data_IF_956337717081
#
_entry.id   IF_956337717081
#
_cell.length_a   1.000
_cell.length_b   1.000
_cell.length_c   1.000
_cell.angle_alpha   90.00
_cell.angle_beta   90.00
_cell.angle_gamma   90.00
#
_symmetry.space_group_name_H-M   'P 1'
#
loop_
_entity.id
_entity.type
_entity.pdbx_description
1 polymer ?
#
# COMPACT_ATOMS: atom_id res chain seq x y z
N UNK A 1 30.85 -38.36 22.79
CA UNK A 1 29.91 -37.12 22.76
C UNK A 1 29.19 -36.22 21.66
N UNK A 2 28.23 -36.39 21.37
CA UNK A 2 27.25 -35.73 19.69
C UNK A 2 27.33 -34.69 20.11
N UNK A 3 27.67 -33.95 19.55
CA UNK A 3 26.58 -32.32 19.34
C UNK A 3 26.71 -32.25 17.82
N UNK A 4 25.84 -32.74 17.27
CA UNK A 4 25.32 -32.26 15.78
C UNK A 4 24.42 -31.67 16.28
N UNK A 5 24.45 -30.31 16.31
CA UNK A 5 23.95 -29.24 16.39
C UNK A 5 22.22 -29.51 14.86
N UNK A 6 21.44 -29.49 15.70
CA UNK A 6 20.34 -29.42 14.53
C UNK A 6 20.60 -28.41 13.87
N UNK A 7 20.93 -28.12 12.59
CA UNK A 7 20.55 -27.11 11.85
C UNK A 7 18.97 -27.36 11.43
N UNK A 8 18.10 -26.72 12.28
CA UNK A 8 16.88 -26.79 11.55
C UNK A 8 16.90 -25.88 10.17
N UNK A 9 16.90 -26.50 9.47
CA UNK A 9 16.79 -25.64 8.36
C UNK A 9 15.08 -25.76 7.98
N UNK A 10 14.47 -24.27 8.53
CA UNK A 10 13.42 -23.52 8.37
C UNK A 10 12.98 -23.05 6.98
N UNK A 11 12.60 -23.51 6.03
CA UNK A 11 12.61 -23.35 4.55
C UNK A 11 11.18 -22.72 4.55
N UNK A 12 10.65 -22.27 5.81
CA UNK A 12 9.09 -21.87 6.03
C UNK A 12 8.91 -20.09 6.03
N UNK A 13 10.37 -19.43 6.01
CA UNK A 13 10.16 -18.29 6.10
C UNK A 13 10.36 -17.07 5.43
N UNK A 14 10.21 -17.96 4.35
CA UNK A 14 10.54 -16.95 2.55
C UNK A 14 9.53 -15.76 3.20
N UNK A 15 9.86 -15.09 2.87
CA UNK A 15 8.97 -13.45 2.60
C UNK A 15 8.86 -13.46 0.99
N UNK A 16 7.18 -13.22 0.98
CA UNK A 16 6.37 -13.30 -0.39
C UNK A 16 6.46 -12.19 -0.60
N UNK A 17 6.76 -11.41 -1.98
CA UNK A 17 6.57 -10.38 -2.12
C UNK A 17 5.87 -9.52 -3.23
N UNK A 18 4.74 -9.27 -3.54
CA UNK A 18 3.97 -8.64 -4.71
C UNK A 18 4.77 -6.97 -4.77
N UNK A 19 5.04 -6.53 -6.44
CA UNK A 19 5.36 -5.47 -6.77
C UNK A 19 4.12 -5.37 -7.58
N UNK A 20 3.07 -4.26 -7.12
CA UNK A 20 1.77 -3.47 -8.02
C UNK A 20 2.42 -2.00 -8.71
N UNK A 21 2.73 -2.21 -10.07
CA UNK A 21 3.03 -1.08 -10.72
C UNK A 21 1.42 -0.22 -11.35
N UNK A 22 1.43 0.63 -10.68
CA UNK A 22 0.32 1.69 -11.06
C UNK A 22 0.49 2.63 -11.95
N UNK A 23 0.30 2.84 -13.33
CA UNK A 23 0.55 3.44 -14.44
C UNK A 23 0.01 3.54 -15.93
N UNK A 24 -0.86 4.74 -15.91
CA UNK A 24 -1.31 4.11 -17.54
C UNK A 24 -0.26 4.57 -18.59
N UNK A 25 1.02 4.90 -18.06
CA UNK A 25 1.73 4.94 -19.36
C UNK A 25 2.63 3.70 -19.31
N UNK A 26 2.74 2.97 -18.29
CA UNK A 26 3.11 1.87 -18.44
C UNK A 26 2.71 0.41 -18.76
N UNK A 27 1.04 0.64 -18.74
CA UNK A 27 0.29 -0.22 -19.16
C UNK A 27 -0.05 -0.03 -20.75
N UNK A 28 -0.20 1.13 -20.90
CA UNK A 28 -0.04 1.38 -22.83
C UNK A 28 1.37 1.03 -23.30
N UNK A 29 2.39 0.62 -22.68
CA UNK A 29 3.56 0.57 -23.15
C UNK A 29 4.42 1.76 -23.83
N UNK A 30 3.64 2.71 -23.07
CA UNK A 30 4.43 4.42 -23.55
C UNK A 30 5.66 4.79 -23.05
N UNK A 31 6.02 3.70 -21.30
CA UNK A 31 6.93 3.82 -20.87
C UNK A 31 7.33 3.12 -20.58
N UNK A 32 8.77 2.69 -19.99
CA UNK A 32 9.30 1.50 -19.15
C UNK A 32 8.66 1.28 -17.94
N UNK A 33 8.74 0.49 -16.95
CA UNK A 33 8.41 0.29 -15.60
C UNK A 33 9.71 0.33 -14.95
N UNK A 34 10.48 1.40 -15.00
CA UNK A 34 11.44 1.60 -14.45
C UNK A 34 12.07 1.23 -12.54
N UNK A 35 10.58 1.78 -12.08
CA UNK A 35 10.59 1.85 -10.77
C UNK A 35 9.84 0.25 -10.29
N UNK A 36 8.96 -0.22 -10.58
CA UNK A 36 9.03 -1.75 -10.65
C UNK A 36 9.85 -2.60 -10.73
N UNK A 37 10.53 -2.66 -12.01
CA UNK A 37 12.02 -2.97 -11.96
C UNK A 37 12.94 -3.26 -11.02
N UNK A 38 13.09 -1.82 -10.58
CA UNK A 38 14.24 -1.71 -9.87
C UNK A 38 13.56 -1.98 -8.27
N UNK A 39 12.08 -2.22 -8.10
CA UNK A 39 11.92 -2.41 -6.67
C UNK A 39 12.13 -4.00 -6.06
N UNK A 40 11.77 -4.74 -7.31
CA UNK A 40 12.21 -6.14 -7.65
C UNK A 40 13.84 -6.62 -6.88
N UNK A 41 14.48 -6.15 -7.74
CA UNK A 41 15.95 -6.60 -7.18
C UNK A 41 16.04 -5.71 -5.70
N UNK A 42 15.83 -4.55 -5.29
CA UNK A 42 15.91 -4.20 -3.86
C UNK A 42 15.19 -5.03 -2.51
N UNK A 43 13.94 -5.87 -3.12
CA UNK A 43 13.67 -6.82 -2.38
C UNK A 43 14.14 -8.05 -2.73
N UNK A 44 14.57 -8.52 -3.53
CA UNK A 44 15.91 -9.31 -3.78
C UNK A 44 16.88 -9.66 -2.87
N UNK A 45 17.65 -8.48 -3.15
CA UNK A 45 18.62 -8.48 -2.30
C UNK A 45 18.78 -9.05 -1.13
N UNK A 46 19.98 -9.47 -0.86
CA UNK A 46 19.91 -10.44 0.59
C UNK A 46 20.60 -9.35 1.40
N UNK A 47 21.29 -8.63 0.98
CA UNK A 47 21.71 -7.30 2.09
C UNK A 47 20.38 -6.55 2.75
N UNK A 48 19.31 -6.72 2.07
CA UNK A 48 18.55 -5.56 2.19
C UNK A 48 17.30 -6.38 2.83
N UNK A 49 15.97 -6.73 2.17
CA UNK A 49 15.30 -8.02 2.56
C UNK A 49 15.42 -9.12 2.38
N UNK A 50 16.23 -9.37 1.08
CA UNK A 50 16.11 -10.64 1.06
C UNK A 50 14.79 -12.09 0.31
N UNK A 51 14.11 -11.30 -0.02
CA UNK A 51 12.29 -11.66 -0.11
C UNK A 51 11.99 -12.23 -1.44
N UNK A 52 10.99 -12.83 -1.67
CA UNK A 52 11.23 -13.42 -3.37
C UNK A 52 9.85 -13.22 -3.62
N UNK A 53 10.08 -12.67 -5.18
CA UNK A 53 8.90 -11.99 -5.88
C UNK A 53 8.06 -13.04 -6.41
N UNK A 54 6.99 -13.11 -5.89
CA UNK A 54 5.88 -14.07 -6.05
C UNK A 54 4.48 -13.26 -6.56
N UNK A 55 4.36 -11.92 -6.99
CA UNK A 55 3.57 -11.47 -7.45
C UNK A 55 4.11 -10.24 -8.32
N UNK A 56 3.68 -10.03 -9.45
CA UNK A 56 4.07 -8.47 -10.73
C UNK A 56 3.23 -8.44 -11.39
N UNK A 57 2.46 -7.25 -11.51
CA UNK A 57 1.57 -6.59 -12.45
C UNK A 57 1.87 -5.29 -13.03
N UNK A 58 1.54 -4.99 -13.90
CA UNK A 58 1.21 -3.34 -14.27
C UNK A 58 -0.08 -3.53 -14.58
N UNK A 59 -0.53 -2.04 -14.00
CA UNK A 59 -2.29 -1.61 -14.05
C UNK A 59 -2.34 -0.30 -14.61
N UNK A 60 -3.08 0.29 -14.75
CA UNK A 60 -4.06 1.38 -15.24
C UNK A 60 -4.20 2.12 -13.64
N UNK A 61 -4.32 3.55 -14.14
CA UNK A 61 -4.61 4.51 -12.52
C UNK A 61 -6.50 4.30 -12.74
N UNK A 62 -6.62 3.15 -12.20
CA UNK A 62 -8.23 2.61 -12.45
C UNK A 62 -8.21 2.04 -11.05
N UNK A 63 -9.05 2.46 -10.16
CA UNK A 63 -9.25 2.26 -8.66
C UNK A 63 -9.59 0.75 -8.65
N UNK A 64 -11.00 0.34 -9.18
CA UNK A 64 -11.55 -1.04 -9.16
C UNK A 64 -10.43 -2.25 -9.28
N UNK A 65 -9.12 -1.68 -11.04
CA UNK A 65 -8.77 -2.59 -10.98
C UNK A 65 -7.11 -3.15 -9.81
N UNK A 66 -6.59 -1.63 -9.46
CA UNK A 66 -6.11 -1.85 -8.26
C UNK A 66 -6.84 -2.73 -7.15
N UNK A 67 -8.07 -2.11 -6.87
CA UNK A 67 -8.49 -2.89 -5.55
C UNK A 67 -8.74 -4.59 -5.77
N UNK A 68 -8.87 -4.92 -7.08
CA UNK A 68 -9.38 -6.48 -7.32
C UNK A 68 -7.66 -7.13 -7.31
N UNK A 69 -6.74 -6.27 -7.97
CA UNK A 69 -5.26 -7.03 -7.93
C UNK A 69 -4.85 -6.83 -6.24
N UNK A 70 -5.50 -6.01 -5.22
CA UNK A 70 -4.60 -6.29 -3.90
C UNK A 70 -5.46 -7.05 -3.14
N UNK A 71 -6.72 -7.33 -3.58
CA UNK A 71 -7.63 -8.07 -2.28
C UNK A 71 -7.06 -9.77 -3.37
N UNK A 72 -6.92 -10.05 -4.32
CA UNK A 72 -6.35 -11.13 -4.64
C UNK A 72 -5.08 -11.54 -4.67
N UNK A 73 -4.00 -10.53 -4.72
CA UNK A 73 -2.95 -10.89 -3.66
C UNK A 73 -2.94 -10.72 -2.51
N UNK A 74 -3.43 -10.50 -1.91
CA UNK A 74 -3.86 -10.98 0.24
C UNK A 74 -4.23 -12.24 0.19
N UNK A 75 -5.58 -12.03 -0.40
CA UNK A 75 -6.64 -13.29 0.29
C UNK A 75 -5.81 -14.14 -0.54
N UNK A 76 -6.05 -14.89 -2.26
CA UNK A 76 -5.66 -15.85 -2.54
C UNK A 76 -4.00 -16.28 -2.96
N UNK A 77 -3.35 -15.18 -3.46
CA UNK A 77 -1.70 -15.64 -3.19
C UNK A 77 -1.34 -15.63 -1.69
N UNK A 78 -1.77 -14.77 -0.73
CA UNK A 78 -1.03 -14.65 1.05
C UNK A 78 -0.18 -14.47 0.73
N UNK A 79 0.39 -13.11 -0.15
CA UNK A 79 1.22 -12.63 -0.36
C UNK A 79 2.06 -11.89 1.71
N UNK A 80 3.38 -11.62 1.79
CA UNK A 80 3.64 -11.16 3.33
C UNK A 80 3.21 -9.39 2.79
N UNK A 81 3.99 -9.08 1.75
CA UNK A 81 4.23 -7.76 1.39
C UNK A 81 3.74 -7.19 0.32
N UNK A 82 2.70 -6.22 -0.15
CA UNK A 82 2.37 -5.97 -1.47
C UNK A 82 3.44 -4.09 -0.76
N UNK A 83 4.14 -4.14 -2.71
CA UNK A 83 4.60 -2.82 -2.58
C UNK A 83 3.60 -2.09 -4.22
N UNK A 84 3.56 -1.19 -3.59
CA UNK A 84 2.75 0.03 -5.07
C UNK A 84 3.43 0.45 -5.53
N UNK A 85 3.77 0.86 -6.58
CA UNK A 85 4.24 2.21 -6.73
C UNK A 85 3.63 3.19 -8.21
N UNK A 86 3.42 4.25 -8.10
CA UNK A 86 2.73 4.91 -8.72
C UNK A 86 1.42 5.41 -8.10
N UNK A 87 0.52 6.25 -8.70
CA UNK A 87 -0.67 6.83 -8.74
C UNK A 87 -1.06 7.31 -7.42
N UNK A 88 0.18 7.75 -6.65
CA UNK A 88 -0.21 8.21 -5.07
C UNK A 88 0.55 10.05 -5.03
N UNK A 89 0.38 10.96 -6.57
CA UNK A 89 0.43 12.49 -6.37
C UNK A 89 -0.35 13.07 -6.14
N UNK A 90 -0.97 14.53 -6.76
CA UNK A 90 -2.00 14.88 -6.92
C UNK A 90 -2.79 15.39 -7.97
N UNK A 91 -1.94 14.21 -9.37
CA UNK A 91 -2.88 14.19 -10.38
C UNK A 91 -3.79 13.45 -10.44
N UNK A 92 -5.19 13.92 -11.63
CA UNK A 92 -6.31 13.80 -11.54
C UNK A 92 -6.47 12.21 -10.97
N UNK A 93 -5.67 11.13 -11.79
CA UNK A 93 -5.86 9.78 -12.16
C UNK A 93 -5.03 9.10 -10.82
N UNK A 94 -4.43 9.70 -9.83
CA UNK A 94 -3.55 9.53 -8.62
C UNK A 94 -4.80 8.73 -7.88
N UNK A 95 -5.28 7.53 -7.75
CA UNK A 95 -6.47 6.73 -7.36
C UNK A 95 -5.35 5.63 -5.89
N UNK A 96 -4.23 5.52 -6.31
CA UNK A 96 -3.63 4.22 -5.42
C UNK A 96 -3.91 4.51 -3.63
N UNK A 97 -3.70 5.56 -3.49
CA UNK A 97 -4.03 5.76 -1.99
C UNK A 97 -6.13 5.03 -1.69
N UNK A 98 -6.65 5.69 -2.47
CA UNK A 98 -7.97 5.82 -2.18
C UNK A 98 -8.30 4.15 -2.42
N UNK A 99 -7.59 3.40 -3.63
CA UNK A 99 -8.11 2.00 -3.58
C UNK A 99 -7.33 1.23 -2.39
N UNK A 100 -6.35 1.34 -1.84
CA UNK A 100 -6.07 1.06 -1.02
C UNK A 100 -6.29 1.14 0.44
N UNK A 101 -6.84 2.34 0.90
CA UNK A 101 -8.01 2.37 2.08
C UNK A 101 -9.00 1.53 1.95
N UNK A 102 -9.40 0.88 0.53
CA UNK A 102 -11.22 0.46 0.55
C UNK A 102 -10.57 -1.18 0.81
N UNK A 103 -9.31 -1.39 0.61
CA UNK A 103 -8.66 -3.06 1.38
C UNK A 103 -8.21 -3.26 2.35
N UNK A 104 -7.61 -2.11 2.92
CA UNK A 104 -6.71 -2.90 4.27
C UNK A 104 -8.07 -2.84 5.35
N UNK A 105 -7.88 -3.53 5.95
CA UNK A 105 -8.18 -4.00 7.26
C UNK A 105 -8.17 -2.97 9.07
N UNK A 106 -6.40 -2.22 8.86
CA UNK A 106 -6.13 -2.10 9.71
C UNK A 106 -5.14 -1.30 8.99
N UNK A 107 -4.64 0.26 9.26
CA UNK A 107 -4.11 1.34 8.67
C UNK A 107 -2.86 1.16 9.45
N UNK A 108 -1.35 1.51 9.06
CA UNK A 108 0.04 1.73 9.63
C UNK A 108 0.45 3.38 9.55
N UNK A 109 -0.08 3.92 10.34
CA UNK A 109 -0.08 5.26 9.90
C UNK A 109 1.66 5.89 10.22
N UNK A 110 2.49 5.18 10.67
CA UNK A 110 3.66 5.28 10.81
C UNK A 110 4.80 5.09 9.96
N UNK A 111 4.18 4.13 9.16
CA UNK A 111 5.38 4.16 8.13
C UNK A 111 5.22 4.93 6.76
N UNK A 112 3.62 5.53 6.57
CA UNK A 112 3.45 6.56 5.99
C UNK A 112 4.21 7.85 6.66
N UNK A 113 3.98 7.99 7.79
CA UNK A 113 4.74 9.09 8.50
C UNK A 113 6.24 9.07 7.79
N UNK A 114 7.08 7.75 8.21
CA UNK A 114 8.34 7.62 8.24
C UNK A 114 9.25 8.16 6.60
N UNK A 115 7.77 7.84 5.76
CA UNK A 115 8.54 7.89 4.30
C UNK A 115 7.88 9.18 4.34
N UNK A 116 7.20 10.12 4.18
CA UNK A 116 7.04 11.51 4.34
C UNK A 116 7.95 12.63 4.85
N UNK A 117 8.53 12.06 5.82
CA UNK A 117 9.51 12.56 6.91
C UNK A 117 10.90 12.73 6.19
N UNK A 118 10.86 11.31 5.89
CA UNK A 118 12.48 11.13 5.10
C UNK A 118 12.06 12.02 3.58
N UNK A 119 10.99 11.90 2.98
CA UNK A 119 10.85 12.78 1.39
C UNK A 119 10.91 13.94 1.89
N UNK A 120 10.53 14.75 2.96
CA UNK A 120 10.45 16.20 3.02
C UNK A 120 11.79 16.25 3.11
N UNK A 121 12.41 15.68 4.32
CA UNK A 121 13.82 16.00 4.66
C UNK A 121 14.99 16.31 2.87
N UNK A 122 14.22 15.45 1.88
CA UNK A 122 15.57 15.39 0.70
C UNK A 122 14.78 16.76 -0.37
N UNK A 123 13.26 17.09 -0.27
CA UNK A 123 13.28 18.31 -0.95
C UNK A 123 11.31 18.42 -0.16
N UNK A 124 11.24 19.41 -0.17
CA UNK A 124 9.33 20.03 -0.37
C UNK A 124 8.42 19.17 -0.83
N UNK A 125 8.79 19.39 -1.92
CA UNK A 125 7.88 18.22 -3.02
C UNK A 125 7.57 17.24 -2.30
N UNK A 126 8.16 16.50 -1.20
CA UNK A 126 7.70 15.41 -0.84
C UNK A 126 6.23 15.67 -0.08
N UNK A 127 5.76 16.80 0.47
CA UNK A 127 4.47 17.25 0.51
C UNK A 127 3.10 16.65 -0.14
N UNK A 128 3.30 16.62 -1.26
CA UNK A 128 2.61 16.14 -2.62
C UNK A 128 2.65 14.71 -2.86
N UNK A 129 3.06 13.85 -2.21
CA UNK A 129 2.79 12.22 -1.94
C UNK A 129 1.69 12.27 -1.00
N UNK A 130 0.61 11.18 -1.30
CA UNK A 130 -0.49 10.83 -0.22
C UNK A 130 -0.36 9.26 -0.05
N UNK A 131 0.78 8.71 0.42
CA UNK A 131 0.85 7.45 0.75
C UNK A 131 -0.28 6.59 1.35
N UNK A 132 -0.62 5.54 1.25
CA UNK A 132 -1.21 4.69 2.39
C UNK A 132 -0.25 3.71 2.61
N UNK A 133 -0.04 3.37 3.51
CA UNK A 133 0.04 1.83 4.21
C UNK A 133 -0.96 1.19 4.92
N UNK A 134 -1.40 -0.13 4.76
CA UNK A 134 -2.05 -0.85 5.94
C UNK A 134 -1.93 -1.92 5.92
N UNK A 135 -2.68 -2.91 6.39
CA UNK A 135 -2.75 -4.30 6.84
C UNK A 135 -4.07 -5.47 6.62
N UNK A 136 -4.03 -6.08 5.46
CA UNK A 136 -5.32 -6.87 5.09
C UNK A 136 -4.84 -8.85 6.08
N UNK A 137 -5.37 -9.40 6.48
CA UNK A 137 -5.08 -10.59 6.73
C UNK A 137 -3.24 -10.79 7.24
N UNK A 138 -2.66 -11.56 6.42
CA UNK A 138 -1.44 -11.24 6.65
C UNK A 138 -0.79 -10.65 5.59
N UNK A 139 -0.98 -9.51 5.50
CA UNK A 139 -0.18 -8.75 4.21
C UNK A 139 -0.23 -7.24 4.69
N UNK A 140 0.81 -7.01 4.61
CA UNK A 140 1.62 -5.42 4.98
C UNK A 140 1.53 -4.60 3.37
N UNK A 141 0.83 -3.86 3.09
CA UNK A 141 0.69 -3.06 1.95
C UNK A 141 1.16 -1.81 1.66
N UNK A 142 1.81 -1.26 1.12
CA UNK A 142 2.33 -0.10 1.09
C UNK A 142 2.56 0.68 -0.44
N UNK A 143 2.05 1.78 -0.12
CA UNK A 143 2.10 3.11 -1.67
C UNK A 143 3.80 3.51 -1.77
N UNK A 144 4.64 3.83 -2.48
CA UNK A 144 5.48 4.07 -2.78
C UNK A 144 5.24 5.23 -4.30
N UNK A 145 6.04 6.07 -4.14
CA UNK A 145 5.93 7.27 -5.66
C UNK A 145 6.34 6.06 -6.71
N UNK A 146 5.53 6.77 -7.53
CA UNK A 146 5.86 6.44 -9.20
C UNK A 146 7.35 6.09 -9.61
N UNK A 147 8.10 7.26 -9.28
CA UNK A 147 9.36 7.52 -9.42
C UNK A 147 10.55 6.57 -8.77
N UNK A 148 11.30 5.83 -10.05
CA UNK A 148 12.34 4.91 -9.65
C UNK A 148 13.09 5.87 -8.15
N UNK A 149 13.15 6.85 -7.72
CA UNK A 149 14.44 7.64 -7.45
C UNK A 149 13.70 7.70 -5.85
N UNK A 150 12.06 8.15 -6.04
CA UNK A 150 11.15 8.23 -4.79
C UNK A 150 10.32 7.03 -3.99
N UNK A 151 10.36 5.72 -4.90
CA UNK A 151 10.32 4.50 -4.58
C UNK A 151 11.44 3.80 -3.80
N UNK A 152 12.65 3.82 -4.07
CA UNK A 152 13.59 3.46 -3.74
C UNK A 152 13.89 4.22 -2.59
N UNK A 153 14.07 5.43 -2.61
CA UNK A 153 14.06 6.36 -0.94
C UNK A 153 13.44 5.95 0.08
N UNK A 154 11.73 5.75 -0.35
CA UNK A 154 10.75 5.60 0.51
C UNK A 154 10.89 4.24 0.73
N UNK A 155 11.05 3.02 0.14
CA UNK A 155 11.59 1.92 0.24
C UNK A 155 12.73 2.09 1.71
N UNK A 156 13.99 2.30 1.16
CA UNK A 156 14.91 2.47 2.17
C UNK A 156 14.52 2.98 3.74
N UNK A 157 14.20 4.31 3.78
CA UNK A 157 13.46 4.73 4.79
C UNK A 157 12.34 3.89 6.03
N UNK A 158 11.88 2.38 5.14
CA UNK A 158 10.90 1.58 5.87
C UNK A 158 11.32 0.32 6.03
N UNK A 159 12.43 0.20 5.19
CA UNK A 159 13.08 -1.38 5.61
C UNK A 159 13.76 -1.65 6.64
N UNK A 160 13.98 -0.85 7.64
CA UNK A 160 14.45 -1.29 9.08
C UNK A 160 13.50 -2.01 9.83
N UNK A 161 12.29 -1.52 9.02
CA UNK A 161 11.14 -2.33 10.17
C UNK A 161 10.59 -3.33 9.19
N UNK A 162 10.68 -3.65 8.29
CA UNK A 162 10.09 -4.56 7.57
C UNK A 162 10.22 -5.80 7.82
N UNK A 163 10.97 -6.50 7.93
CA UNK A 163 11.23 -7.91 8.59
C UNK A 163 10.81 -7.94 9.97
N UNK A 164 10.48 -7.26 10.95
CA UNK A 164 9.78 -7.87 12.21
C UNK A 164 8.11 -7.24 11.66
N UNK A 165 7.64 -6.55 10.90
CA UNK A 165 6.12 -6.24 10.56
C UNK A 165 6.15 -7.26 10.27
N UNK A 166 6.87 -8.07 8.97
CA UNK A 166 6.32 -9.02 8.33
C UNK A 166 5.87 -10.04 9.61
N UNK A 167 6.53 -11.07 10.06
CA UNK A 167 6.97 -11.75 10.98
C UNK A 167 5.70 -11.95 11.92
N UNK A 168 5.47 -10.29 12.70
CA UNK A 168 4.26 -10.10 13.25
C UNK A 168 2.93 -10.53 12.65
N UNK A 169 2.83 -10.65 10.96
CA UNK A 169 1.57 -10.53 10.28
C UNK A 169 1.36 -12.01 9.97
N UNK A 170 2.53 -12.87 9.95
CA UNK A 170 2.61 -14.41 9.73
C UNK A 170 1.64 -15.42 10.14
N UNK A 171 0.98 -15.12 11.65
CA UNK A 171 -0.23 -15.72 12.17
C UNK A 171 -1.41 -15.24 11.83
N UNK A 172 -1.42 -14.07 11.13
CA UNK A 172 -2.69 -13.57 11.17
C UNK A 172 -3.81 -14.36 9.91
N UNK A 173 -5.08 -14.67 10.19
CA UNK A 173 -6.12 -15.16 9.58
C UNK A 173 -6.59 -14.16 8.69
N UNK A 174 -6.66 -14.99 7.34
CA UNK A 174 -7.25 -14.68 6.38
C UNK A 174 -8.53 -14.31 6.45
N UNK A 175 -9.84 -13.67 6.73
CA UNK A 175 -10.92 -13.46 7.23
C UNK A 175 -12.11 -13.89 6.01
N UNK A 176 -11.34 -14.18 4.96
CA UNK A 176 -12.89 -14.61 3.61
C UNK A 176 -12.33 -15.81 3.57
N UNK A 177 -11.29 -16.85 4.34
CA UNK A 177 -10.91 -18.12 4.27
C UNK A 177 -11.84 -18.33 5.42
N UNK A 178 -11.81 -17.89 6.69
CA UNK A 178 -12.29 -17.94 8.55
C UNK A 178 -13.85 -18.48 7.75
N UNK A 179 -14.61 -17.36 7.55
CA UNK A 179 -16.05 -17.14 6.68
C UNK A 179 -16.61 -18.64 5.87
N UNK A 180 -15.78 -18.76 4.99
CA UNK A 180 -15.54 -19.88 4.05
C UNK A 180 -15.68 -21.51 5.10
N UNK A 181 -14.39 -21.29 6.16
CA UNK A 181 -14.42 -23.26 7.27
C UNK A 181 -15.36 -23.03 7.80
N UNK A 182 -15.80 -21.54 8.52
CA UNK A 182 -16.97 -21.66 9.21
C UNK A 182 -18.15 -22.14 8.95
N UNK A 183 -18.94 -21.98 7.10
CA UNK A 183 -19.38 -22.19 6.46
C UNK A 183 -19.84 -23.67 6.24
N UNK A 184 -18.86 -24.42 5.65
CA UNK A 184 -18.40 -25.49 5.17
C UNK A 184 -18.84 -26.67 6.24
N UNK A 185 -17.83 -25.95 7.59
CA UNK A 185 -18.17 -26.47 9.01
C UNK A 185 -19.64 -27.17 9.21
N UNK A 186 -20.99 -26.50 8.29
CA UNK A 186 -22.20 -26.28 8.62
C UNK A 186 -23.08 -28.27 8.25
N UNK A 187 -23.68 -28.77 9.00
CA UNK A 187 -24.15 -29.72 8.61
C UNK A 187 -24.82 -29.33 7.50
N UNK A 188 -24.55 -30.23 5.84
CA UNK A 188 -25.36 -29.97 5.04
C UNK A 188 -26.84 -30.29 5.01
N UNK A 189 -27.93 -29.29 4.68
CA UNK A 189 -29.45 -29.66 4.79
C UNK A 189 -29.88 -31.14 4.57
N UNK A 190 -30.70 -31.20 4.87
CA UNK A 190 -31.45 -32.50 4.61
C UNK A 190 -31.82 -32.37 3.08
N UNK A 191 -32.23 -33.82 2.55
CA UNK A 191 -32.20 -33.67 0.55
C UNK A 191 -34.16 -33.50 0.91
N UNK A 192 -34.53 -32.53 -0.30
CA UNK A 192 -35.31 -32.36 -0.20
C UNK A 192 -36.30 -33.69 -0.56
N UNK A 193 -37.22 -33.87 0.67
CA UNK A 193 -38.26 -34.81 0.29
C UNK A 193 -39.24 -34.62 -0.87
N UNK A 194 -38.65 -36.22 -1.54
CA UNK A 194 -39.63 -36.46 -3.22
C UNK A 194 -40.94 -36.08 -2.80
N UNK A 195 -41.30 -35.60 -4.11
CA UNK A 195 -43.01 -35.26 -4.19
C UNK A 195 -43.42 -36.29 -4.40
N UNK A 196 -44.82 -36.30 -3.53
CA UNK A 196 -45.79 -37.39 -3.74
C UNK A 196 -46.09 -37.70 -4.72
N UNK A 197 -46.62 -39.28 -5.16
CA UNK A 197 -47.12 -39.47 -6.85
C UNK A 197 -48.18 -38.69 -6.70
N UNK A 198 -48.59 -37.65 -7.61
CA UNK A 198 -50.11 -37.17 -8.29
C UNK A 198 -50.85 -38.20 -9.00
N UNK A 199 -51.38 -38.99 -7.76
CA UNK A 199 -52.99 -39.17 -8.58
C UNK A 199 -53.88 -38.44 -8.98
N UNK A 200 -54.09 -38.75 -10.07
CA UNK A 200 -55.15 -37.29 -10.65
C UNK A 200 -56.51 -38.30 -10.95
N UNK A 201 -57.62 -37.56 -10.41
CA UNK A 201 -58.96 -37.99 -11.47
C UNK A 201 -59.40 -36.65 -11.93
N UNK A 202 -59.44 -36.77 -13.27
CA UNK A 202 -60.56 -36.44 -14.66
C UNK A 202 -62.09 -36.30 -13.31
N UNK A 203 -62.79 -35.12 -13.58
CA UNK A 203 -63.43 -35.21 -14.39
C UNK A 203 -64.39 -33.37 -13.94
N UNK A 204 -65.03 -32.99 -15.30
CA UNK A 204 -64.97 -31.82 -16.02
C UNK A 204 -66.29 -31.17 -15.10
N UNK A 205 -66.70 -30.01 -14.84
CA UNK A 205 -67.81 -29.34 -15.73
C UNK A 205 -67.32 -27.61 -15.92
N UNK A 206 -67.26 -27.15 -16.56
CA UNK A 206 -68.50 -25.78 -16.41
C UNK A 206 -68.80 -24.72 -15.19
N UNK A 207 -68.74 -23.42 -15.57
CA UNK A 207 -68.89 -22.45 -17.10
C UNK A 207 -68.99 -20.80 -16.19
N UNK A 208 -68.70 -20.04 -17.15
CA UNK A 208 -69.14 -18.08 -16.47
C UNK A 208 -67.72 -17.39 -16.32
N UNK A 209 -67.53 -16.42 -16.39
CA UNK A 209 -67.56 -15.50 -17.48
C UNK A 209 -66.84 -14.28 -17.05
N UNK A 210 -66.96 -13.70 -18.11
CA UNK A 210 -66.98 -11.96 -17.95
C UNK A 210 -65.20 -11.87 -18.24
N UNK A 211 -64.76 -11.15 -19.50
CA UNK A 211 -63.88 -10.11 -19.63
C UNK A 211 -64.48 -8.48 -19.38
N UNK A 212 -64.14 -7.81 -19.08
CA UNK A 212 -63.98 -6.33 -19.63
C UNK A 212 -62.49 -5.94 -20.06
N UNK A 213 -62.51 -4.71 -20.97
CA UNK A 213 -61.55 -4.13 -21.75
C UNK A 213 -61.04 -2.74 -20.32
N UNK A 214 -59.31 -2.64 -20.45
CA UNK A 214 -58.76 -1.19 -21.01
C UNK A 214 -59.54 0.46 -20.24
N UNK A 215 -58.68 0.54 -19.67
CA UNK A 215 -58.84 2.24 -19.56
C UNK A 215 -57.21 2.69 -19.41
N UNK A 216 -56.40 3.60 -20.21
CA UNK A 216 -55.60 4.32 -20.42
C UNK A 216 -55.89 5.54 -18.91
N UNK A 217 -55.13 6.33 -18.46
CA UNK A 217 -54.92 7.78 -18.23
C UNK A 217 -53.59 8.36 -17.67
N UNK A 218 -53.32 9.26 -18.74
CA UNK A 218 -52.15 10.35 -18.28
C UNK A 218 -52.69 11.27 -17.29
N UNK A 219 -51.86 11.91 -16.65
CA UNK A 219 -51.80 13.43 -16.41
C UNK A 219 -50.78 13.97 -15.30
N UNK A 220 -49.83 14.93 -16.00
CA UNK A 220 -49.11 15.77 -16.14
C UNK A 220 -49.22 16.68 -14.51
N UNK A 221 -48.03 17.42 -13.97
CA UNK A 221 -47.31 18.47 -13.65
C UNK A 221 -47.86 19.21 -12.32
N UNK A 222 -46.73 19.52 -11.53
CA UNK A 222 -46.80 20.77 -10.77
C UNK A 222 -45.65 20.86 -9.89
N UNK A 223 -44.87 21.93 -10.42
CA UNK A 223 -43.58 22.55 -9.03
C UNK A 223 -44.33 23.47 -8.22
N UNK A 224 -43.95 23.34 -6.80
CA UNK A 224 -43.23 24.67 -6.06
C UNK A 224 -42.33 24.44 -5.29
N UNK A 225 -41.85 25.96 -5.29
CA UNK A 225 -40.72 25.67 -4.63
C UNK A 225 -41.13 26.63 -3.24
N UNK A 226 -39.71 25.59 -2.33
CA UNK A 226 -39.58 26.83 -0.87
C UNK A 226 -38.16 26.80 -0.63
N UNK A 227 -38.11 28.05 -0.35
CA UNK A 227 -36.98 28.87 0.68
C UNK A 227 -36.21 28.23 1.65
N UNK A 228 -35.26 28.67 1.90
CA UNK A 228 -34.19 29.56 3.28
C UNK A 228 -33.61 28.07 3.96
N UNK A 229 -32.42 27.99 4.62
CA UNK A 229 -31.54 29.18 4.82
C UNK A 229 -30.03 28.45 5.40
N UNK A 230 -29.05 28.84 4.91
CA UNK A 230 -27.76 28.80 6.33
C UNK A 230 -26.83 29.37 5.08
N UNK A 231 -26.17 30.22 5.93
CA UNK A 231 -25.34 30.34 6.98
C UNK A 231 -23.99 30.26 5.81
N UNK A 232 -23.11 31.38 5.44
CA UNK A 232 -21.70 31.70 4.82
C UNK A 232 -20.71 31.57 6.13
N UNK A 233 -20.17 31.25 6.10
CA UNK A 233 -18.54 31.58 6.92
C UNK A 233 -17.07 31.00 6.36
N UNK A 234 -17.08 32.21 5.26
CA UNK A 234 -16.01 32.51 4.33
C UNK A 234 -14.88 32.72 6.08
N UNK A 235 -13.88 31.53 6.07
CA UNK A 235 -12.68 32.14 6.80
C UNK A 235 -11.76 32.15 5.63
N UNK A 236 -10.98 33.37 5.25
CA UNK A 236 -10.12 34.12 4.24
C UNK A 236 -8.79 32.86 4.62
N UNK A 237 -7.76 33.03 3.91
CA UNK A 237 -6.65 32.46 3.35
C UNK A 237 -5.93 33.76 3.87
N UNK A 238 -5.96 34.64 5.18
CA UNK A 238 -5.14 35.67 4.57
C UNK A 238 -4.33 36.20 5.74
N UNK A 239 -5.32 35.11 6.80
CA UNK A 239 -4.71 35.60 8.26
C UNK A 239 -3.44 34.79 8.83
N UNK A 240 -3.34 33.72 8.20
CA UNK A 240 -2.18 32.75 8.93
C UNK A 240 -0.90 33.10 8.51
N UNK A 241 -1.02 33.90 7.41
CA UNK A 241 0.93 34.67 6.63
C UNK A 241 1.31 35.57 7.58
N UNK A 242 1.34 36.27 8.59
CA UNK A 242 1.56 37.47 9.37
C UNK A 242 2.18 37.33 10.61
N UNK A 243 1.89 35.69 10.91
CA UNK A 243 2.45 35.34 12.22
C UNK A 243 3.96 34.55 11.65
N UNK A 244 4.32 33.88 10.55
CA UNK A 244 5.63 33.67 10.44
C UNK A 244 6.96 34.29 10.35
N UNK A 245 6.57 35.55 10.26
CA UNK A 245 7.88 36.21 9.86
C UNK A 245 8.42 37.06 11.02
N UNK A 246 7.63 36.82 12.25
CA UNK A 246 7.78 37.47 14.04
C UNK A 246 9.05 36.42 14.55
N UNK A 247 9.54 35.08 13.86
CA UNK A 247 9.89 34.33 14.47
C UNK A 247 11.03 33.93 13.98
N UNK A 248 11.84 34.77 12.88
CA UNK A 248 12.42 34.59 11.98
C UNK A 248 14.30 35.69 12.26
N UNK A 249 14.02 36.38 13.70
CA UNK A 249 14.69 37.92 13.91
C UNK A 249 15.47 37.74 14.91
N UNK A 250 15.10 36.45 15.52
CA UNK A 250 15.35 36.45 17.00
C UNK A 250 16.57 35.21 17.06
N UNK A 251 17.12 34.62 16.45
CA UNK A 251 18.34 33.94 15.92
C UNK A 251 19.63 33.78 15.68
N UNK A 252 20.02 35.33 15.16
CA UNK A 252 21.03 35.47 14.91
C UNK A 252 21.63 36.54 16.20
N UNK A 253 22.30 36.42 17.54
CA UNK A 253 22.73 36.96 18.30
C UNK A 253 23.39 36.03 19.53
N UNK A 254 24.59 35.71 19.13
CA UNK A 254 24.78 34.85 20.64
C UNK A 254 26.14 33.92 19.69
N UNK A 255 27.59 34.96 19.45
CA UNK A 255 28.97 34.77 19.41
C UNK A 255 29.37 34.16 20.69
N UNK A 256 30.15 32.69 20.75
CA UNK A 256 31.34 32.64 21.76
C UNK A 256 32.31 33.18 21.07
N UNK A 257 32.75 34.50 22.75
CA UNK A 257 34.32 34.86 23.07
C UNK A 257 34.79 33.93 23.28
N UNK A 258 35.60 33.21 23.38
CA UNK A 258 37.13 31.88 23.75
C UNK A 258 38.19 31.94 22.86
N UNK A 259 38.76 32.93 23.89
CA UNK A 259 40.38 32.89 23.80
C UNK A 259 41.46 31.44 23.83
N UNK A 260 41.75 30.95 23.03
CA UNK A 260 42.89 29.71 23.72
C UNK A 260 43.81 30.30 22.03
N UNK A 261 44.56 30.92 22.05
CA UNK A 261 45.90 30.38 21.83
C UNK A 261 46.91 29.61 22.28
N UNK A 262 47.59 28.78 21.23
CA UNK A 262 49.41 28.05 21.65
C UNK A 262 49.39 26.91 21.04
N UNK A 263 49.86 26.81 20.20
CA UNK A 263 50.98 26.93 19.22
C UNK A 263 51.80 25.70 20.33
N UNK A 264 52.29 24.72 19.50
CA UNK A 264 53.65 24.05 19.47
C UNK A 264 53.67 22.60 18.17
N UNK A 265 54.69 22.98 17.45
CA UNK A 265 54.81 22.67 15.97
C UNK A 265 55.08 21.12 15.98
N UNK A 266 54.96 20.69 14.77
CA UNK A 266 54.93 19.46 14.11
C UNK A 266 56.38 19.01 14.31
N UNK A 267 56.57 17.42 14.72
CA UNK A 267 58.24 16.93 14.44
C UNK A 267 57.88 15.92 13.44
N UNK A 268 59.00 16.11 12.25
CA UNK A 268 59.52 15.57 11.42
C UNK A 268 60.06 14.38 11.62
N UNK A 269 60.19 12.77 11.60
CA UNK A 269 60.97 11.98 11.17
C UNK A 269 60.55 10.93 10.47
N UNK A 270 61.68 10.73 9.25
CA UNK A 270 61.77 9.54 8.63
C UNK A 270 61.27 8.61 7.97
N UNK A 271 61.51 9.11 6.95
CA UNK A 271 61.54 7.92 5.48
C UNK A 271 62.58 7.47 6.03
N UNK A 272 62.58 5.90 5.31
CA UNK A 272 63.97 4.72 5.29
C UNK A 272 63.35 3.90 4.27
N UNK A 273 64.35 4.05 3.02
CA UNK A 273 64.71 3.80 1.93
C UNK A 273 64.99 1.88 2.19
N UNK A 274 64.68 1.33 1.00
CA UNK A 274 65.02 0.01 0.16
C UNK A 274 65.92 -0.98 1.20
N UNK A 275 65.64 -1.79 1.07
CA UNK A 275 66.11 -3.25 1.14
C UNK A 275 65.82 -4.89 0.73
N UNK A 276 65.67 -5.47 -0.30
CA UNK A 276 65.72 -7.03 -0.72
C UNK A 276 65.75 -6.65 -2.16
N UNK A 277 66.58 -7.45 -3.21
CA UNK A 277 66.60 -8.62 -4.07
C UNK A 277 66.69 -10.00 -3.48
N UNK A 278 66.22 -11.13 -4.46
CA UNK A 278 66.69 -11.85 -4.96
C UNK A 278 65.64 -13.01 -5.79
N UNK A 279 65.44 -13.84 -6.59
CA UNK A 279 64.82 -14.37 -7.36
C UNK A 279 64.99 -14.55 -8.91
N UNK A 280 66.12 -15.24 -9.39
CA UNK A 280 66.77 -15.53 -10.86
C UNK A 280 66.04 -16.27 -11.28
N UNK A 281 65.87 -17.46 -12.55
CA UNK A 281 66.99 -17.34 -13.18
C UNK A 281 67.74 -16.46 -14.42
#
# INVERSE_FOLDING_TARGET
MATEGMILTNHDHQIRVGVLTVSDSCFRNLAEDRSGINLKDLVQDPSLLGGTISAYKIVPDEIEEIKETLIDWCDEKELNLILTTGGTGFAPRDVTPEATKEVIEREAPGMALAMLMGSLNVTPLGMLSRPVCGIRGKTLIINLPGSKKGSQECFQFILPALPHAIDLLRDAIVKVKEVHDELEDLPSPPPPLSPPPTTSPHKQTEDKGVQCEEEEEEKKDSGVASTEDSSSSHITAAAIAAKVSLLRDAQTAKGPTGKCTDFIPLSTSSFHKFNTSLGHP
#
